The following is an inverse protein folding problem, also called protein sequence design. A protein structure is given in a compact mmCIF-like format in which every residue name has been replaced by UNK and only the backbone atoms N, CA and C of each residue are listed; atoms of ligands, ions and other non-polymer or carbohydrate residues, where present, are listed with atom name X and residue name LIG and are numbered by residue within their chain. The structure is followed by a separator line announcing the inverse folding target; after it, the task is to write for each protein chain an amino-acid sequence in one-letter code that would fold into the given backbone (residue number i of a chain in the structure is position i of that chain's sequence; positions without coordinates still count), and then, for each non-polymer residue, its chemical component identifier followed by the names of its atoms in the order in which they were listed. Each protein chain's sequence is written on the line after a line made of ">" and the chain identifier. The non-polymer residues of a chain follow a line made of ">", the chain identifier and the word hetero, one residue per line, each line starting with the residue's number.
data_IF_337079417352
#
_entry.id   IF_337079417352
#
_cell.length_a   1.000
_cell.length_b   1.000
_cell.length_c   1.000
_cell.angle_alpha   90.00
_cell.angle_beta   90.00
_cell.angle_gamma   90.00
#
_symmetry.space_group_name_H-M   'P 1'
#
loop_
_entity.id
_entity.type
_entity.pdbx_description
1 polymer ?
#
# COMPACT_ATOMS: atom_id res chain seq x y z
N UNK A 1 -3.88 -7.05 -26.07
CA UNK A 1 -2.85 -6.24 -26.17
C UNK A 1 -2.90 -5.46 -24.78
N UNK A 2 -1.36 -5.48 -24.01
CA UNK A 2 -1.60 -4.93 -23.00
C UNK A 2 -1.08 -3.65 -22.82
N UNK A 3 -2.38 -2.52 -21.99
CA UNK A 3 -1.94 -1.39 -22.28
C UNK A 3 -1.19 -0.37 -21.15
N UNK A 4 -0.31 -1.08 -20.70
CA UNK A 4 0.64 -0.69 -19.37
C UNK A 4 1.80 -1.27 -20.32
N UNK A 5 2.12 -2.12 -20.77
CA UNK A 5 3.35 -2.15 -21.65
C UNK A 5 3.43 -0.92 -23.26
N UNK A 6 2.14 -0.33 -23.72
CA UNK A 6 2.11 0.34 -24.80
C UNK A 6 2.06 2.05 -24.65
N UNK A 7 0.87 2.29 -24.20
CA UNK A 7 0.35 3.35 -24.00
C UNK A 7 0.80 4.18 -22.43
N UNK A 8 0.45 3.72 -21.30
CA UNK A 8 0.49 4.23 -20.26
C UNK A 8 2.15 4.24 -19.85
N UNK A 9 3.12 3.15 -20.68
CA UNK A 9 4.32 3.08 -20.12
C UNK A 9 5.33 4.19 -20.89
N UNK A 10 4.18 5.27 -21.78
CA UNK A 10 5.12 6.52 -22.23
C UNK A 10 4.69 8.05 -21.28
N UNK A 11 3.63 7.60 -20.66
CA UNK A 11 2.80 8.72 -20.32
C UNK A 11 2.71 9.01 -18.56
N UNK A 12 2.97 7.77 -18.07
CA UNK A 12 2.93 7.58 -16.88
C UNK A 12 4.14 6.87 -16.26
N UNK A 13 4.20 7.03 -14.70
CA UNK A 13 5.84 7.45 -13.84
C UNK A 13 5.47 6.27 -13.22
N UNK A 14 4.44 5.90 -12.42
CA UNK A 14 4.13 5.44 -11.55
C UNK A 14 2.96 4.97 -11.61
N UNK A 15 2.21 3.92 -10.79
CA UNK A 15 0.27 3.61 -10.65
C UNK A 15 0.75 3.35 -9.20
N UNK A 16 -0.45 3.93 -8.54
CA UNK A 16 -0.83 3.66 -7.24
C UNK A 16 -2.33 2.90 -7.41
N UNK A 17 -2.06 1.95 -6.94
CA UNK A 17 -3.54 1.06 -6.32
C UNK A 17 -3.95 1.54 -4.88
N UNK A 18 -4.94 2.63 -4.94
CA UNK A 18 -5.35 3.46 -3.47
C UNK A 18 -6.68 2.87 -2.93
N UNK A 19 -7.12 1.89 -3.47
CA UNK A 19 -8.08 0.69 -2.80
C UNK A 19 -9.32 0.77 -4.05
N UNK A 20 -10.21 -0.05 -3.86
CA UNK A 20 -10.99 -0.77 -2.73
C UNK A 20 -10.22 -2.45 -2.32
N UNK A 21 -11.15 -2.82 -1.09
CA UNK A 21 -10.33 -4.00 -0.70
C UNK A 21 -10.32 -4.90 -1.63
N UNK A 22 -11.70 -5.46 -2.56
CA UNK A 22 -11.40 -6.45 -3.74
C UNK A 22 -10.12 -5.91 -4.54
N UNK A 23 -10.05 -4.24 -4.64
CA UNK A 23 -8.68 -3.94 -5.90
C UNK A 23 -7.02 -4.63 -5.11
N UNK A 24 -7.02 -4.45 -3.85
CA UNK A 24 -5.90 -4.64 -3.17
C UNK A 24 -5.92 -6.14 -3.35
N UNK A 25 -6.68 -7.23 -3.08
CA UNK A 25 -6.62 -8.66 -3.28
C UNK A 25 -5.77 -8.91 -4.75
N UNK A 26 -7.03 -8.19 -5.78
CA UNK A 26 -6.44 -8.81 -7.10
C UNK A 26 -4.89 -8.19 -7.49
N UNK A 27 -4.87 -6.89 -7.15
CA UNK A 27 -3.23 -6.82 -6.80
C UNK A 27 -2.56 -7.92 -6.34
N UNK A 28 -2.71 -8.03 -5.19
CA UNK A 28 -1.44 -9.21 -4.21
C UNK A 28 -1.60 -10.35 -4.88
N UNK A 29 -2.83 -10.74 -5.37
CA UNK A 29 -3.08 -12.10 -5.90
C UNK A 29 -1.97 -12.34 -7.18
N UNK A 30 -1.72 -11.13 -8.31
CA UNK A 30 -1.21 -11.08 -9.48
C UNK A 30 0.03 -11.56 -9.28
N UNK A 31 1.04 -12.28 -10.31
CA UNK A 31 2.06 -12.10 -10.28
C UNK A 31 3.18 -11.70 -11.57
N UNK A 32 2.50 -10.86 -12.38
CA UNK A 32 2.96 -9.97 -13.39
C UNK A 32 3.97 -9.29 -13.03
N UNK A 33 3.82 -8.02 -11.91
CA UNK A 33 4.35 -7.12 -11.80
C UNK A 33 4.81 -7.19 -10.00
N UNK A 34 6.20 -6.39 -9.65
CA UNK A 34 6.36 -6.67 -8.10
C UNK A 34 5.22 -4.99 -7.62
N UNK A 35 4.80 -5.54 -6.12
CA UNK A 35 4.04 -4.87 -5.66
C UNK A 35 4.70 -4.22 -3.73
N UNK A 36 4.32 -2.92 -3.98
CA UNK A 36 5.01 -2.38 -2.61
C UNK A 36 4.00 -1.57 -2.18
N UNK A 37 4.15 -1.56 -0.74
CA UNK A 37 3.08 -1.43 -0.32
C UNK A 37 3.28 -0.22 0.70
N UNK A 38 2.76 0.81 0.23
CA UNK A 38 2.34 2.21 1.32
C UNK A 38 1.88 2.28 2.66
N UNK A 39 1.79 1.86 4.07
CA UNK A 39 1.03 1.88 4.99
C UNK A 39 1.22 2.75 5.72
N UNK A 40 0.19 3.28 6.18
CA UNK A 40 -0.23 4.53 6.97
C UNK A 40 -1.10 3.46 8.31
N UNK A 41 -0.18 3.11 9.27
CA UNK A 41 -0.46 2.09 10.77
C UNK A 41 -1.48 2.78 11.66
N UNK A 42 -2.64 3.03 11.09
CA UNK A 42 -3.41 3.58 12.65
C UNK A 42 -3.13 2.74 13.74
N UNK A 43 -2.58 3.01 15.18
CA UNK A 43 -2.27 2.30 15.86
C UNK A 43 -3.50 2.90 17.22
N UNK A 44 -4.85 2.42 16.54
CA UNK A 44 -6.31 2.25 17.54
C UNK A 44 -7.36 1.25 16.69
N UNK A 45 -7.68 0.74 17.45
CA UNK A 45 -9.03 -0.31 16.89
C UNK A 45 -9.78 0.63 16.83
N UNK A 46 -10.48 0.55 15.11
CA UNK A 46 -11.54 1.15 14.81
C UNK A 46 -12.15 -0.02 14.47
N UNK A 47 -13.87 0.45 14.45
CA UNK A 47 -14.84 -0.65 14.15
C UNK A 47 -14.83 -0.09 12.37
N UNK A 48 -14.56 -1.28 11.44
CA UNK A 48 -14.56 -1.80 10.14
C UNK A 48 -15.31 -2.38 9.13
N UNK A 49 -16.21 -2.12 8.52
CA UNK A 49 -16.76 -3.02 7.26
C UNK A 49 -16.36 -3.52 6.24
N UNK A 50 -14.97 -3.01 6.18
CA UNK A 50 -13.86 -3.24 5.40
C UNK A 50 -12.75 -3.18 5.23
N UNK A 51 -12.23 -4.55 5.16
CA UNK A 51 -10.72 -4.97 5.74
C UNK A 51 -9.77 -5.12 4.54
N UNK A 52 -8.15 -4.75 4.91
CA UNK A 52 -7.10 -5.14 3.83
C UNK A 52 -7.09 -6.64 3.60
N UNK A 53 -6.48 -7.00 2.35
CA UNK A 53 -6.56 -8.38 1.93
C UNK A 53 -5.28 -8.95 3.22
N UNK A 54 -5.58 -10.72 3.68
CA UNK A 54 -4.78 -11.03 4.55
C UNK A 54 -3.30 -10.99 3.47
N UNK A 55 -2.53 -10.94 4.28
CA UNK A 55 -1.02 -10.83 4.27
C UNK A 55 -0.12 -11.18 4.80
N UNK A 56 1.21 -12.01 5.02
CA UNK A 56 1.97 -12.16 6.01
C UNK A 56 3.08 -10.32 6.20
N UNK A 57 2.92 -9.91 7.03
CA UNK A 57 3.63 -8.52 6.84
C UNK A 57 4.90 -9.03 7.44
N UNK A 58 5.50 -10.32 7.86
CA UNK A 58 6.45 -10.63 8.12
C UNK A 58 7.60 -11.50 6.81
N UNK A 59 6.49 -11.79 5.74
CA UNK A 59 7.49 -11.63 4.84
C UNK A 59 7.85 -11.13 3.70
N UNK A 60 7.31 -9.85 3.61
CA UNK A 60 7.55 -8.56 3.53
C UNK A 60 8.65 -8.08 3.51
N UNK A 61 9.56 -7.42 2.56
CA UNK A 61 10.80 -6.54 2.85
C UNK A 61 10.33 -5.35 3.38
N UNK A 62 10.59 -4.88 4.42
CA UNK A 62 10.33 -3.81 4.48
C UNK A 62 11.72 -2.78 4.16
N UNK A 63 11.58 -1.48 3.33
CA UNK A 63 12.30 -0.30 2.71
C UNK A 63 12.39 0.76 3.51
N UNK A 64 13.38 1.07 3.69
CA UNK A 64 13.90 2.31 4.25
C UNK A 64 13.51 3.79 2.57
N UNK A 65 12.57 4.50 3.32
CA UNK A 65 12.96 5.85 2.44
C UNK A 65 12.81 6.84 3.10
N UNK A 66 13.68 8.00 2.25
CA UNK A 66 13.75 9.26 2.98
C UNK A 66 12.73 10.02 3.26
N UNK A 67 12.30 10.33 2.45
CA UNK A 67 11.05 10.64 2.14
C UNK A 67 9.44 9.71 3.02
N UNK A 68 9.57 8.93 3.98
CA UNK A 68 9.00 8.29 4.68
C UNK A 68 8.97 8.73 6.14
N UNK A 69 8.32 9.37 6.79
CA UNK A 69 8.85 9.68 8.28
C UNK A 69 8.65 8.75 8.95
N UNK A 70 9.69 8.39 9.91
CA UNK A 70 9.32 7.37 10.69
C UNK A 70 8.85 7.84 12.37
N UNK A 71 8.72 8.79 12.40
CA UNK A 71 8.00 9.22 13.89
C UNK A 71 6.44 8.37 13.56
N UNK A 72 6.21 8.20 14.79
CA UNK A 72 4.74 8.53 15.09
C UNK A 72 4.55 9.46 15.55
N UNK A 73 3.16 9.69 14.83
CA UNK A 73 2.12 10.94 14.42
C UNK A 73 1.00 10.93 15.99
N UNK A 74 0.59 11.64 16.48
CA UNK A 74 -1.05 12.44 16.81
C UNK A 74 -1.52 13.30 16.31
N UNK A 75 -3.29 12.78 15.96
CA UNK A 75 -4.18 13.70 14.70
C UNK A 75 -5.33 13.62 15.73
N UNK A 76 -6.12 14.25 15.84
CA UNK A 76 -7.37 14.27 16.07
C UNK A 76 -7.88 13.34 17.17
N UNK A 77 -7.02 12.58 17.86
CA UNK A 77 -7.15 11.49 18.72
C UNK A 77 -6.92 10.29 17.77
N UNK A 78 -6.13 9.83 16.72
CA UNK A 78 -5.12 9.23 16.30
C UNK A 78 -3.95 9.31 16.45
N UNK A 79 -3.55 7.71 16.82
CA UNK A 79 -1.93 7.82 16.50
C UNK A 79 -1.63 6.93 15.15
N UNK A 80 -0.28 7.28 15.08
CA UNK A 80 0.08 6.77 13.62
C UNK A 80 1.20 6.77 13.42
N UNK A 81 1.64 5.47 12.32
CA UNK A 81 2.43 5.87 11.58
C UNK A 81 3.05 4.98 10.24
N UNK A 82 4.25 5.12 9.29
CA UNK A 82 4.07 4.97 7.71
C UNK A 82 4.72 4.07 8.04
N UNK A 83 4.62 3.17 6.93
CA UNK A 83 5.80 2.05 6.31
C UNK A 83 5.47 1.63 4.92
N UNK A 84 6.79 1.50 4.33
CA UNK A 84 6.98 0.76 3.01
C UNK A 84 7.31 -0.44 3.15
N UNK A 85 6.57 -0.79 2.29
CA UNK A 85 7.05 -2.64 2.14
C UNK A 85 7.22 -3.37 0.97
#
# INVERSE_FOLDING_TARGET
>A
MDLLEQQLSRDVDRIFVIGGSQLYKDVLEQKKYPVRIFCTHVMKDVDCDAFFPKVNWDELKKIELPEVPSEVIEDNGYTYKWRAD
#
